data_IF_579521041048
#
_entry.id   IF_579521041048
#
_cell.length_a   1.000
_cell.length_b   1.000
_cell.length_c   1.000
_cell.angle_alpha   90.00
_cell.angle_beta   90.00
_cell.angle_gamma   90.00
#
_symmetry.space_group_name_H-M   'P 1'
#
loop_
_entity.id
_entity.type
_entity.pdbx_description
1 polymer ?
#
# COMPACT_ATOMS: atom_id res chain seq x y z
N UNK A 1 56.72 6.98 4.91
CA UNK A 1 57.45 6.03 6.26
C UNK A 1 57.82 7.19 7.54
N UNK A 2 56.45 7.49 8.16
CA UNK A 2 56.81 7.87 9.07
C UNK A 2 55.74 7.60 10.38
N UNK A 3 56.14 6.55 11.30
CA UNK A 3 55.28 5.73 12.05
C UNK A 3 55.14 6.49 13.50
N UNK A 4 53.77 6.48 14.26
CA UNK A 4 53.62 7.03 15.64
C UNK A 4 52.26 5.67 16.59
N UNK A 5 53.40 4.84 16.99
CA UNK A 5 53.41 4.31 18.27
C UNK A 5 52.39 4.96 19.18
N UNK A 6 52.03 3.79 19.63
CA UNK A 6 51.73 3.60 20.84
C UNK A 6 50.59 4.32 21.72
N UNK A 7 49.51 3.47 22.26
CA UNK A 7 49.09 3.23 23.57
C UNK A 7 48.29 2.29 23.59
N UNK A 8 48.78 1.27 24.86
CA UNK A 8 48.31 -0.25 25.18
C UNK A 8 48.00 -0.12 26.70
N UNK A 9 46.74 -0.42 26.71
CA UNK A 9 45.87 -0.56 28.50
C UNK A 9 44.26 -1.61 27.67
N UNK A 10 44.87 -2.48 28.37
CA UNK A 10 43.98 -3.74 29.37
C UNK A 10 43.11 -2.91 30.39
N UNK A 11 42.13 -3.67 29.94
CA UNK A 11 41.64 -4.69 30.15
C UNK A 11 40.85 -4.54 31.52
N UNK A 12 39.33 -5.62 31.42
CA UNK A 12 38.75 -6.34 32.85
C UNK A 12 37.30 -5.57 32.59
N UNK A 13 36.16 -6.33 31.96
CA UNK A 13 34.76 -6.77 32.56
C UNK A 13 34.70 -7.88 33.08
N UNK A 14 33.84 -8.14 34.69
CA UNK A 14 34.29 -9.43 35.25
C UNK A 14 32.37 -9.98 34.48
N UNK A 15 32.88 -11.46 34.64
CA UNK A 15 31.79 -12.43 34.79
C UNK A 15 30.04 -12.13 34.95
N UNK A 16 29.49 -12.50 34.50
CA UNK A 16 27.99 -13.22 35.01
C UNK A 16 26.81 -12.68 35.91
N UNK A 17 25.87 -13.62 36.35
CA UNK A 17 25.31 -14.78 35.68
C UNK A 17 24.01 -14.30 35.16
N UNK A 18 23.66 -15.32 33.70
CA UNK A 18 22.65 -15.95 33.45
C UNK A 18 21.37 -15.26 32.66
N UNK A 19 20.92 -15.62 31.56
CA UNK A 19 21.53 -16.09 30.77
C UNK A 19 21.24 -15.76 28.93
N UNK A 20 22.15 -16.55 28.15
CA UNK A 20 21.57 -16.86 26.83
C UNK A 20 20.66 -15.74 25.72
N UNK A 21 21.29 -15.73 25.19
CA UNK A 21 22.06 -15.71 23.60
C UNK A 21 21.90 -14.79 22.85
N UNK A 22 23.65 -13.44 22.65
CA UNK A 22 23.65 -13.55 21.61
C UNK A 22 23.70 -14.16 20.23
N UNK A 23 23.69 -13.18 19.00
CA UNK A 23 24.91 -12.32 18.45
C UNK A 23 23.93 -12.11 16.90
N UNK A 24 24.32 -10.95 16.22
CA UNK A 24 25.64 -10.47 15.78
C UNK A 24 25.28 -9.37 14.93
N UNK A 25 26.24 -8.05 15.21
CA UNK A 25 26.93 -7.70 13.65
C UNK A 25 25.83 -7.08 12.91
N UNK A 26 26.06 -5.87 12.56
CA UNK A 26 26.28 -4.87 12.80
C UNK A 26 26.18 -3.29 12.77
N UNK A 27 26.17 -2.45 14.26
CA UNK A 27 26.17 -0.69 14.08
C UNK A 27 27.16 -0.13 13.20
N UNK A 28 27.18 0.36 12.05
CA UNK A 28 28.58 1.28 11.48
C UNK A 28 27.65 2.46 11.89
N UNK A 29 28.05 3.56 12.70
CA UNK A 29 27.68 5.15 12.88
C UNK A 29 28.36 6.16 11.95
N UNK A 30 27.64 5.91 11.17
CA UNK A 30 27.56 7.34 10.44
C UNK A 30 28.86 8.11 10.89
N UNK A 31 30.05 8.67 11.08
CA UNK A 31 30.29 9.63 10.94
C UNK A 31 31.62 10.07 9.57
N UNK A 32 31.01 11.43 8.91
CA UNK A 32 31.77 11.61 7.96
C UNK A 32 31.87 11.32 6.21
N UNK A 33 30.71 11.36 5.38
CA UNK A 33 31.11 11.70 3.72
C UNK A 33 30.43 12.69 3.12
N UNK A 34 31.28 13.87 3.32
CA UNK A 34 30.69 15.32 2.52
C UNK A 34 31.03 15.01 1.14
N UNK A 35 30.34 14.61 0.29
CA UNK A 35 30.15 14.69 -1.58
C UNK A 35 31.28 13.54 -2.08
N UNK A 36 30.56 12.53 -2.82
CA UNK A 36 30.62 11.94 -4.11
C UNK A 36 29.40 11.50 -4.39
N UNK A 37 28.78 12.51 -5.11
CA UNK A 37 27.73 12.58 -6.27
C UNK A 37 28.55 11.38 -7.20
N UNK A 38 27.19 10.86 -8.21
CA UNK A 38 28.06 9.93 -9.15
C UNK A 38 27.91 8.39 -9.49
N UNK A 39 27.38 7.79 -8.32
CA UNK A 39 26.72 6.47 -8.56
C UNK A 39 25.83 5.63 -7.73
N UNK A 40 25.03 5.88 -8.26
CA UNK A 40 23.62 5.36 -8.02
C UNK A 40 22.17 5.74 -8.25
N UNK A 41 21.81 6.29 -9.86
CA UNK A 41 20.80 6.44 -10.60
C UNK A 41 20.61 5.32 -11.08
N UNK A 42 19.04 4.79 -10.90
CA UNK A 42 18.53 3.38 -11.47
C UNK A 42 18.30 2.01 -10.70
N UNK A 43 18.22 2.41 -8.92
CA UNK A 43 17.97 1.61 -8.18
C UNK A 43 17.47 1.67 -7.04
N UNK A 44 16.38 2.62 -6.98
CA UNK A 44 15.64 3.29 -5.72
C UNK A 44 14.43 4.18 -6.00
N UNK A 45 13.52 4.03 -6.92
CA UNK A 45 12.11 4.84 -7.58
C UNK A 45 10.84 4.01 -7.55
N UNK A 46 10.68 2.34 -6.87
CA UNK A 46 9.80 1.71 -6.46
C UNK A 46 9.42 1.12 -5.09
N UNK A 47 10.05 2.54 -4.30
CA UNK A 47 9.43 2.21 -2.88
C UNK A 47 9.14 3.51 -2.06
N UNK A 48 8.93 5.11 -2.84
CA UNK A 48 9.30 5.80 -1.96
C UNK A 48 8.14 6.65 -2.40
N UNK A 49 6.70 6.06 -2.96
CA UNK A 49 5.31 6.43 -2.35
C UNK A 49 4.37 5.30 -1.55
N UNK A 50 5.28 4.77 -0.80
CA UNK A 50 5.18 4.09 0.63
C UNK A 50 5.49 4.84 1.60
N UNK A 51 5.32 6.16 1.15
CA UNK A 51 5.53 7.13 2.52
C UNK A 51 4.46 8.21 3.09
N UNK A 52 3.40 8.18 2.39
CA UNK A 52 2.41 9.05 2.34
C UNK A 52 0.93 8.51 2.84
N UNK A 53 1.09 7.31 3.25
CA UNK A 53 -0.21 6.94 3.95
C UNK A 53 0.53 5.93 5.11
N UNK A 54 0.75 6.81 5.99
CA UNK A 54 0.72 6.46 7.34
C UNK A 54 0.94 7.83 8.48
N UNK A 55 -0.08 8.52 8.41
CA UNK A 55 -0.34 9.05 9.49
C UNK A 55 -1.99 8.46 9.88
N UNK A 56 -2.12 7.79 10.18
CA UNK A 56 -3.74 7.49 10.59
C UNK A 56 -3.24 7.47 12.49
N UNK A 57 -4.20 8.19 13.04
CA UNK A 57 -3.90 8.32 14.38
C UNK A 57 -4.70 7.04 15.30
N UNK A 58 -4.02 5.71 15.01
CA UNK A 58 -4.25 4.92 15.92
C UNK A 58 -5.55 4.41 17.13
N UNK A 59 -6.69 5.00 17.27
CA UNK A 59 -7.42 4.70 17.47
C UNK A 59 -8.28 3.61 17.84
N UNK A 60 -7.33 2.37 18.52
CA UNK A 60 -8.43 1.15 18.74
C UNK A 60 -8.88 1.40 20.06
N UNK A 61 -10.46 1.29 19.85
CA UNK A 61 -11.31 1.28 20.95
C UNK A 61 -11.71 -0.04 20.74
N UNK A 62 -11.09 -1.42 22.10
CA UNK A 62 -11.42 -1.90 22.02
C UNK A 62 -13.16 -2.26 21.87
N UNK A 63 -13.69 -3.61 21.60
CA UNK A 63 -15.01 -4.06 21.06
C UNK A 63 -15.82 -4.02 22.56
N UNK A 64 -16.02 -2.63 22.99
CA UNK A 64 -17.69 -2.99 23.82
C UNK A 64 -18.22 -3.17 22.56
N UNK A 65 -19.57 -4.09 22.91
CA UNK A 65 -20.71 -4.72 22.18
C UNK A 65 -21.35 -3.60 21.91
N UNK A 66 -20.88 -3.06 20.49
CA UNK A 66 -21.28 -1.99 20.03
C UNK A 66 -22.99 -2.84 19.28
N UNK A 67 -23.76 -2.56 18.92
CA UNK A 67 -25.03 -2.97 18.12
C UNK A 67 -24.65 -3.79 16.72
N UNK A 68 -24.95 -5.27 16.97
CA UNK A 68 -24.49 -5.64 15.47
C UNK A 68 -25.22 -5.21 14.42
N UNK A 69 -25.75 -4.58 14.33
CA UNK A 69 -25.72 -3.28 13.24
C UNK A 69 -24.97 -2.69 12.63
N UNK A 70 -24.65 -1.84 13.75
CA UNK A 70 -23.48 -0.85 13.65
C UNK A 70 -21.87 -1.86 12.99
N UNK A 71 -21.94 -2.77 14.21
CA UNK A 71 -20.87 -3.82 13.46
C UNK A 71 -20.64 -3.90 11.79
N UNK A 72 -22.07 -4.43 11.56
CA UNK A 72 -22.39 -4.93 9.83
C UNK A 72 -21.74 -3.79 9.26
N UNK A 73 -22.68 -2.49 9.79
CA UNK A 73 -22.63 -1.13 8.62
C UNK A 73 -20.85 -0.70 8.25
N UNK A 74 -20.14 -0.72 9.17
CA UNK A 74 -18.57 -0.72 9.76
C UNK A 74 -18.43 -1.96 8.44
N UNK A 75 -18.11 -3.08 8.62
CA UNK A 75 -18.22 -4.49 7.51
C UNK A 75 -18.11 -3.76 6.38
N UNK A 76 -19.37 -2.97 6.13
CA UNK A 76 -19.36 -3.43 4.47
C UNK A 76 -19.27 -1.88 4.42
N UNK A 77 -19.54 -0.95 5.09
CA UNK A 77 -18.01 0.22 4.53
C UNK A 77 -16.85 -0.20 4.40
N UNK A 78 -16.08 -1.37 4.98
CA UNK A 78 -14.96 -1.48 4.65
C UNK A 78 -14.52 -2.36 3.29
N UNK A 79 -15.40 -3.14 3.31
CA UNK A 79 -15.54 -3.87 1.72
C UNK A 79 -15.51 -2.85 0.65
N UNK A 80 -16.78 -1.87 0.52
CA UNK A 80 -16.94 -0.96 -0.65
C UNK A 80 -15.02 -0.09 -0.43
N UNK A 81 -14.41 0.26 0.89
CA UNK A 81 -13.55 0.78 0.55
C UNK A 81 -12.37 0.33 -0.05
N UNK A 82 -12.50 -1.38 0.54
CA UNK A 82 -11.37 -2.15 -0.49
C UNK A 82 -11.30 -2.26 -1.87
N UNK A 83 -12.46 -2.71 -2.49
CA UNK A 83 -12.91 -2.88 -3.80
C UNK A 83 -12.51 -1.57 -4.27
N UNK A 84 -13.26 -0.44 -4.19
CA UNK A 84 -13.14 0.92 -4.93
C UNK A 84 -10.92 0.83 -5.17
N UNK A 85 -10.27 0.69 -4.16
CA UNK A 85 -8.94 0.93 -4.04
C UNK A 85 -8.24 -0.33 -5.19
N UNK A 86 -8.98 -1.34 -4.81
CA UNK A 86 -8.42 -2.28 -5.49
C UNK A 86 -8.96 -2.12 -7.58
N UNK A 87 -10.19 -1.83 -7.44
CA UNK A 87 -10.39 -1.22 -9.32
C UNK A 87 -9.34 -0.16 -9.39
N UNK A 88 -8.66 0.89 -8.72
CA UNK A 88 -8.35 2.18 -9.44
C UNK A 88 -6.64 1.23 -9.48
N UNK A 89 -6.40 0.25 -8.58
CA UNK A 89 -4.90 -0.30 -8.79
C UNK A 89 -5.26 -0.63 -10.21
N UNK A 90 -6.09 -1.88 -10.27
CA UNK A 90 -5.82 -2.10 -11.89
C UNK A 90 -6.36 -1.56 -12.79
N UNK A 91 -7.19 -0.30 -13.10
CA UNK A 91 -7.24 0.55 -14.18
C UNK A 91 -5.69 1.26 -14.40
N UNK A 92 -5.17 1.47 -13.17
CA UNK A 92 -3.49 2.15 -13.34
C UNK A 92 -2.61 1.00 -13.75
N UNK A 93 -2.38 -0.37 -13.54
CA UNK A 93 -2.03 -1.11 -14.13
C UNK A 93 -2.28 -1.29 -15.97
N UNK A 94 -3.23 -0.92 -16.00
CA UNK A 94 -4.22 -0.98 -17.83
C UNK A 94 -3.36 0.08 -18.71
N UNK A 95 -3.53 1.09 -17.65
CA UNK A 95 -2.36 2.43 -18.35
C UNK A 95 -1.16 2.37 -18.53
N UNK A 96 -0.51 1.93 -17.63
CA UNK A 96 0.62 1.38 -17.42
C UNK A 96 1.35 0.53 -18.01
N UNK A 97 0.68 -0.37 -18.91
CA UNK A 97 0.67 -1.55 -20.30
C UNK A 97 0.76 -0.82 -21.21
N UNK A 98 -0.35 0.03 -21.53
CA UNK A 98 -0.68 1.01 -22.46
C UNK A 98 -0.14 2.19 -23.03
N UNK A 99 0.79 2.66 -21.77
CA UNK A 99 1.78 3.45 -22.12
C UNK A 99 3.35 2.98 -22.35
N UNK A 100 3.05 1.64 -22.00
CA UNK A 100 4.50 0.38 -22.34
C UNK A 100 4.45 0.47 -24.15
N UNK A 101 2.96 0.05 -24.45
CA UNK A 101 2.83 0.12 -26.17
C UNK A 101 3.34 1.02 -26.26
N UNK A 102 2.54 2.09 -26.19
CA UNK A 102 2.95 3.75 -27.15
C UNK A 102 4.13 4.24 -27.10
N UNK A 103 5.23 3.85 -25.91
CA UNK A 103 6.41 3.85 -25.95
C UNK A 103 7.31 2.62 -27.23
N UNK A 104 6.67 1.99 -27.23
CA UNK A 104 7.10 0.57 -27.66
C UNK A 104 6.78 0.98 -29.74
N UNK A 105 5.79 1.60 -29.55
CA UNK A 105 5.19 2.12 -30.42
C UNK A 105 6.18 3.22 -31.29
N UNK A 106 6.61 4.19 -30.64
CA UNK A 106 7.18 5.60 -30.51
C UNK A 106 8.53 5.14 -31.33
N UNK A 107 9.44 3.89 -30.56
CA UNK A 107 10.41 3.51 -30.75
C UNK A 107 10.59 2.62 -31.82
N UNK A 108 9.52 2.38 -32.49
CA UNK A 108 9.38 1.35 -34.04
C UNK A 108 10.44 0.17 -33.53
N UNK A 109 9.78 -0.29 -32.72
CA UNK A 109 10.13 -1.94 -32.13
C UNK A 109 9.05 -2.97 -32.74
N UNK A 110 9.75 -4.10 -32.98
CA UNK A 110 9.57 -5.45 -33.77
C UNK A 110 8.05 -5.53 -33.80
N UNK A 111 7.23 -5.75 -34.51
CA UNK A 111 5.85 -6.02 -34.82
C UNK A 111 5.33 -7.32 -33.60
N UNK A 112 6.42 -8.64 -33.58
CA UNK A 112 5.68 -9.84 -32.28
C UNK A 112 6.58 -9.41 -31.19
N UNK A 113 7.01 -8.18 -30.80
CA UNK A 113 7.81 -7.79 -29.56
C UNK A 113 6.14 -6.94 -29.18
N UNK A 114 5.45 -6.20 -30.06
CA UNK A 114 3.65 -5.10 -30.00
C UNK A 114 2.84 -6.12 -29.65
N UNK A 115 2.97 -7.10 -30.37
CA UNK A 115 2.03 -7.95 -29.92
C UNK A 115 1.56 -9.07 -28.87
N UNK A 116 2.78 -9.92 -28.29
CA UNK A 116 3.35 -10.02 -26.80
C UNK A 116 2.78 -8.91 -25.93
N UNK A 117 3.12 -7.75 -26.37
CA UNK A 117 3.06 -6.53 -25.48
C UNK A 117 1.37 -6.26 -25.21
N UNK A 118 0.33 -6.32 -26.57
CA UNK A 118 -0.95 -6.18 -26.41
C UNK A 118 -1.97 -7.42 -26.24
N UNK A 119 -0.76 -8.93 -25.82
CA UNK A 119 -1.97 -10.14 -24.78
C UNK A 119 -1.78 -10.11 -23.30
N UNK A 120 -0.25 -9.32 -22.87
CA UNK A 120 -0.40 -8.63 -21.68
C UNK A 120 -1.37 -7.63 -21.52
N UNK A 121 -1.27 -6.62 -22.25
CA UNK A 121 -2.83 -5.50 -21.64
C UNK A 121 -4.14 -6.19 -22.20
N UNK A 122 -3.98 -7.16 -22.91
CA UNK A 122 -5.40 -7.84 -22.70
C UNK A 122 -5.72 -8.14 -21.30
N UNK A 123 -4.45 -9.10 -20.82
CA UNK A 123 -4.55 -9.88 -19.34
C UNK A 123 -4.90 -9.30 -18.58
N UNK A 124 -4.49 -8.09 -18.16
CA UNK A 124 -4.81 -6.59 -17.45
C UNK A 124 -6.24 -6.26 -17.68
N UNK A 125 -6.28 -6.13 -18.74
CA UNK A 125 -8.05 -5.61 -18.95
C UNK A 125 -9.16 -6.55 -18.94
N UNK A 126 -8.44 -7.57 -18.22
CA UNK A 126 -9.90 -9.22 -18.33
C UNK A 126 -9.79 -8.59 -16.35
N UNK A 127 -9.18 -8.17 -15.97
CA UNK A 127 -9.54 -8.21 -14.25
C UNK A 127 -10.50 -6.76 -13.95
N UNK A 128 -10.63 -5.88 -14.58
CA UNK A 128 -11.37 -4.56 -14.18
C UNK A 128 -12.95 -4.91 -14.13
N UNK A 129 -13.51 -6.04 -15.25
CA UNK A 129 -14.50 -6.34 -15.02
C UNK A 129 -15.00 -6.73 -13.68
N UNK A 130 -14.64 -8.10 -13.36
CA UNK A 130 -14.83 -8.82 -12.16
C UNK A 130 -14.73 -7.82 -11.20
N UNK A 131 -13.96 -6.97 -11.03
CA UNK A 131 -13.65 -5.76 -9.83
C UNK A 131 -14.99 -4.73 -9.87
N UNK A 132 -15.35 -4.25 -11.07
CA UNK A 132 -16.68 -3.47 -11.21
C UNK A 132 -18.11 -4.15 -11.02
N UNK A 133 -17.69 -5.28 -11.03
CA UNK A 133 -19.14 -6.68 -10.51
C UNK A 133 -19.24 -6.80 -9.12
N UNK A 134 -17.83 -6.61 -8.38
CA UNK A 134 -17.93 -7.06 -7.13
C UNK A 134 -18.42 -5.77 -6.02
N UNK A 135 -17.87 -4.62 -6.91
CA UNK A 135 -17.79 -3.56 -6.11
C UNK A 135 -19.26 -2.79 -6.50
N UNK A 136 -20.18 -3.15 -7.87
CA UNK A 136 -21.77 -2.85 -7.67
C UNK A 136 -22.49 -3.76 -6.85
N UNK A 137 -22.12 -5.30 -6.72
CA UNK A 137 -22.65 -5.77 -5.35
C UNK A 137 -22.53 -5.44 -4.15
N UNK A 138 -21.26 -4.85 -3.69
CA UNK A 138 -21.31 -4.45 -2.49
C UNK A 138 -21.84 -3.44 -2.25
N UNK A 139 -21.93 -2.50 -3.48
CA UNK A 139 -22.63 -1.16 -3.43
C UNK A 139 -24.15 -1.11 -2.95
N UNK A 140 -24.35 -2.24 -4.34
CA UNK A 140 -25.98 -2.55 -3.73
C UNK A 140 -26.64 -2.65 -2.14
N UNK A 141 -25.52 -3.63 -1.63
CA UNK A 141 -25.64 -4.45 -0.55
C UNK A 141 -25.21 -3.34 0.42
N UNK A 142 -24.77 -2.31 0.82
CA UNK A 142 -24.69 -1.37 1.77
C UNK A 142 -25.69 -0.39 1.24
N UNK A 143 -26.31 0.08 0.08
CA UNK A 143 -27.15 0.74 0.00
C UNK A 143 -28.48 0.99 0.91
N UNK A 144 -29.09 -0.84 0.47
CA UNK A 144 -30.06 -1.28 1.04
C UNK A 144 -29.92 -1.80 2.53
N UNK A 145 -28.48 -1.81 3.27
CA UNK A 145 -28.59 -1.27 5.51
C UNK A 145 -28.77 -0.17 5.29
N UNK A 146 -28.19 0.96 4.23
CA UNK A 146 -28.74 2.16 4.71
C UNK A 146 -30.17 2.47 4.46
N UNK A 147 -30.94 2.15 3.71
CA UNK A 147 -32.23 2.26 3.35
C UNK A 147 -32.96 1.80 4.64
N UNK A 148 -32.46 0.53 5.13
CA UNK A 148 -33.56 0.08 6.26
C UNK A 148 -32.99 0.43 7.82
N UNK A 149 -31.94 0.77 7.84
CA UNK A 149 -31.22 1.66 9.07
C UNK A 149 -31.62 2.86 9.24
N UNK A 150 -32.59 3.81 8.70
CA UNK A 150 -32.78 4.88 8.63
C UNK A 150 -32.35 5.79 9.80
N UNK A 151 -33.00 4.80 10.75
CA UNK A 151 -32.84 5.55 12.34
C UNK A 151 -31.19 5.75 12.96
N UNK A 152 -30.62 5.34 12.28
CA UNK A 152 -29.07 5.75 13.05
C UNK A 152 -28.53 6.57 12.10
N UNK A 153 -28.93 7.61 11.45
CA UNK A 153 -28.74 8.62 10.31
C UNK A 153 -27.55 9.61 11.43
N UNK A 154 -27.77 10.01 12.91
CA UNK A 154 -27.06 10.68 13.57
C UNK A 154 -25.48 10.09 14.10
N UNK A 155 -25.34 8.63 14.03
CA UNK A 155 -24.44 8.01 14.11
C UNK A 155 -23.28 8.17 13.22
N UNK A 156 -22.15 8.04 13.79
CA UNK A 156 -20.76 8.48 12.77
C UNK A 156 -20.29 7.43 11.97
N UNK A 157 -20.97 6.10 12.22
CA UNK A 157 -21.13 4.59 11.12
C UNK A 157 -21.37 5.26 9.95
N UNK A 158 -23.04 5.86 10.03
CA UNK A 158 -23.79 5.89 9.01
C UNK A 158 -23.18 7.05 8.03
N UNK A 159 -22.56 8.02 8.50
CA UNK A 159 -22.21 9.16 8.10
C UNK A 159 -20.82 8.75 7.20
N UNK A 160 -20.01 8.31 7.21
CA UNK A 160 -18.90 7.20 7.28
C UNK A 160 -19.14 6.30 5.94
N UNK A 161 -20.47 5.98 6.15
CA UNK A 161 -20.85 4.78 5.13
C UNK A 161 -21.66 5.59 4.02
N UNK A 162 -22.49 6.65 4.40
CA UNK A 162 -22.88 7.59 3.02
C UNK A 162 -21.66 8.31 2.03
N UNK A 163 -20.52 8.92 3.29
CA UNK A 163 -19.20 9.07 2.14
C UNK A 163 -18.87 7.92 1.15
N UNK A 164 -18.38 6.98 1.91
CA UNK A 164 -17.86 5.77 1.04
C UNK A 164 -18.79 5.57 0.06
N UNK A 165 -20.38 5.71 -0.12
CA UNK A 165 -21.39 5.52 -1.25
C UNK A 165 -20.88 6.40 -2.29
N UNK A 166 -20.69 7.70 -1.73
CA UNK A 166 -20.46 8.90 -2.82
C UNK A 166 -19.13 8.84 -3.29
N UNK A 167 -18.39 8.22 -2.47
CA UNK A 167 -16.84 7.98 -2.90
C UNK A 167 -16.96 6.56 -3.93
N UNK A 168 -17.44 5.81 -3.31
CA UNK A 168 -18.03 3.91 -4.63
C UNK A 168 -18.45 4.80 -5.96
N UNK A 169 -19.49 5.98 -5.79
CA UNK A 169 -20.08 6.10 -7.33
C UNK A 169 -19.20 6.89 -8.29
N UNK A 170 -18.19 7.42 -8.17
CA UNK A 170 -17.09 7.64 -8.89
C UNK A 170 -16.51 6.66 -9.92
N UNK A 171 -16.24 5.44 -9.13
CA UNK A 171 -15.85 4.24 -9.31
C UNK A 171 -16.87 3.26 -10.26
N UNK A 172 -17.89 3.25 -10.00
CA UNK A 172 -19.29 2.61 -10.66
C UNK A 172 -18.47 2.29 -12.76
N UNK A 173 -18.80 1.32 -12.90
CA UNK A 173 -19.01 1.68 -14.69
C UNK A 173 -20.32 2.58 -14.83
#
# INVERSE_FOLDING_TARGET
FFLFVVVKRQAKTTVGPSGHFCSFIHHLNWRNCKSRVQFRNNFCTTIFSCLQFKNQPSINPQPTMSDPRLRQLTIKTGVVKRLSKEKTVYEKEVDTQRNRIDKLKAAGSDDHVLRKQEEVLQECMMMVPDCQRRLAKAFEELTEMIKSEEELKETSQYIAAEAALEDAKVNLP
#
